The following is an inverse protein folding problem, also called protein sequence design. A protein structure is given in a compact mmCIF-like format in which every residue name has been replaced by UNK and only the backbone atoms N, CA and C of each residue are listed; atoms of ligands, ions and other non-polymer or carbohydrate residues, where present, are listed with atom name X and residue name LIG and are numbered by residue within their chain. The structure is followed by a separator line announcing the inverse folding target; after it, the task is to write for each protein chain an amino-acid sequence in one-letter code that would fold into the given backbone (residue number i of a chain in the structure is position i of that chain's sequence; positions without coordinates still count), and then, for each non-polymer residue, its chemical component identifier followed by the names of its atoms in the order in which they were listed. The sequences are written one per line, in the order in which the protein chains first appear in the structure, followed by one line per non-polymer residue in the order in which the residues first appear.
data_IF_435364396468
#
_entry.id   IF_435364396468
#
_cell.length_a   1.000
_cell.length_b   1.000
_cell.length_c   1.000
_cell.angle_alpha   90.00
_cell.angle_beta   90.00
_cell.angle_gamma   90.00
#
_symmetry.space_group_name_H-M   'P 1'
#
loop_
_entity.id
_entity.type
_entity.pdbx_description
1 polymer ?
#
# COMPACT_ATOMS: atom_id res chain seq x y z
N UNK A 1 4.68 -4.70 -22.06
CA UNK A 1 5.59 -4.28 -20.14
C UNK A 1 7.06 -4.53 -20.87
N UNK A 2 7.59 -3.61 -20.72
CA UNK A 2 9.28 -3.38 -20.96
C UNK A 2 9.94 -3.89 -19.85
N UNK A 3 10.97 -5.33 -20.48
CA UNK A 3 11.83 -6.16 -19.69
C UNK A 3 13.17 -5.28 -18.49
N UNK A 4 12.97 -3.97 -18.87
CA UNK A 4 14.42 -3.00 -17.97
C UNK A 4 13.90 -2.94 -16.70
N UNK A 5 12.46 -2.71 -16.40
CA UNK A 5 11.72 -3.05 -15.14
C UNK A 5 12.16 -3.95 -13.71
N UNK A 6 12.82 -4.78 -14.68
CA UNK A 6 12.78 -6.06 -13.94
C UNK A 6 13.88 -6.35 -12.54
N UNK A 7 14.92 -5.24 -13.15
CA UNK A 7 16.03 -5.30 -12.41
C UNK A 7 15.87 -4.42 -11.09
N UNK A 8 15.83 -4.40 -9.80
CA UNK A 8 15.95 -3.59 -8.79
C UNK A 8 17.09 -2.68 -8.63
N UNK A 9 16.57 -1.61 -9.30
CA UNK A 9 17.82 -0.60 -9.13
C UNK A 9 17.38 0.68 -7.64
N UNK A 10 16.52 0.41 -7.11
CA UNK A 10 16.38 0.98 -5.55
C UNK A 10 17.30 0.73 -4.59
N UNK A 11 17.52 1.49 -4.23
CA UNK A 11 18.47 1.65 -2.69
C UNK A 11 18.01 0.41 -1.68
N UNK A 12 18.60 -0.23 -0.73
CA UNK A 12 18.16 -1.49 -0.70
C UNK A 12 17.01 -0.77 1.24
N UNK A 13 17.80 0.54 1.24
CA UNK A 13 17.45 1.22 2.46
C UNK A 13 15.52 1.49 2.35
N UNK A 14 16.04 2.34 1.12
CA UNK A 14 14.83 3.20 0.20
C UNK A 14 13.16 1.77 0.25
N UNK A 15 13.37 0.43 -0.11
CA UNK A 15 12.34 -0.41 -0.19
C UNK A 15 12.36 -1.10 0.89
N UNK A 16 12.79 -0.63 2.17
CA UNK A 16 13.05 -1.20 3.52
C UNK A 16 12.37 -0.60 4.47
N UNK A 17 12.21 0.84 4.40
CA UNK A 17 11.68 1.63 4.92
C UNK A 17 10.22 1.30 4.22
N UNK A 18 9.81 1.58 3.04
CA UNK A 18 8.32 0.79 2.44
C UNK A 18 7.81 0.27 2.92
N UNK A 19 8.56 -1.19 3.43
CA UNK A 19 8.27 -2.34 3.76
C UNK A 19 8.12 -2.14 5.24
N UNK A 20 8.68 -1.51 5.90
CA UNK A 20 8.33 -1.76 7.56
C UNK A 20 6.83 -0.45 7.24
N UNK A 21 7.07 0.43 6.72
CA UNK A 21 5.28 0.94 6.56
C UNK A 21 4.02 0.48 6.79
N UNK A 22 4.57 -0.64 4.95
CA UNK A 22 3.21 -1.51 4.62
C UNK A 22 3.38 -2.80 5.74
N UNK A 23 4.28 -3.23 6.51
CA UNK A 23 4.30 -4.13 7.69
C UNK A 23 2.93 -3.34 8.91
N UNK A 24 3.83 -2.32 8.94
CA UNK A 24 3.13 -1.52 10.29
C UNK A 24 1.63 -0.89 10.08
N UNK A 25 0.80 -0.65 8.93
CA UNK A 25 -0.06 -0.99 8.57
C UNK A 25 -1.21 -1.91 8.26
N UNK A 26 -0.42 -3.35 7.93
CA UNK A 26 -1.07 -4.73 7.72
C UNK A 26 -1.09 -5.42 9.18
N UNK A 27 -0.32 -5.31 9.99
CA UNK A 27 -0.60 -5.32 11.55
C UNK A 27 -1.47 -4.55 12.10
N UNK A 28 -1.23 -3.51 11.76
CA UNK A 28 -2.51 -2.66 12.48
C UNK A 28 -3.77 -2.89 12.02
N UNK A 29 -4.31 -3.28 10.89
CA UNK A 29 -5.50 -4.10 10.60
C UNK A 29 -5.72 -5.50 10.91
N UNK A 30 -4.87 -6.30 11.61
CA UNK A 30 -4.90 -7.69 11.58
C UNK A 30 -5.00 -7.28 13.18
N UNK A 31 -4.88 -6.33 14.09
CA UNK A 31 -5.23 -6.06 15.63
C UNK A 31 -6.48 -5.91 15.42
N UNK A 32 -7.08 -5.01 14.39
CA UNK A 32 -8.82 -4.89 14.39
C UNK A 32 -9.69 -5.93 14.14
N UNK A 33 -9.21 -7.02 12.87
CA UNK A 33 -9.48 -8.05 12.73
C UNK A 33 -9.49 -9.01 14.41
N UNK A 34 -8.87 -8.71 14.94
CA UNK A 34 -9.05 -10.09 16.05
C UNK A 34 -9.40 -9.76 17.29
N UNK A 35 -9.84 -8.26 17.26
CA UNK A 35 -10.96 -7.79 18.01
C UNK A 35 -12.13 -7.99 17.83
N UNK A 36 -12.34 -8.06 16.79
CA UNK A 36 -13.90 -7.77 16.11
C UNK A 36 -13.87 -9.59 15.69
N UNK A 37 -13.19 -10.47 15.81
CA UNK A 37 -13.35 -11.44 14.88
C UNK A 37 -12.71 -12.87 16.48
N UNK A 38 -13.67 -13.80 15.79
CA UNK A 38 -13.11 -15.18 15.83
C UNK A 38 -11.64 -15.66 15.56
N UNK A 39 -10.94 -16.24 16.25
CA UNK A 39 -9.68 -16.49 16.22
C UNK A 39 -9.48 -17.08 14.60
N UNK A 40 -10.41 -18.45 14.12
CA UNK A 40 -10.44 -18.73 12.82
C UNK A 40 -10.96 -17.21 11.95
N UNK A 41 -11.88 -16.88 11.82
CA UNK A 41 -12.34 -16.14 10.64
C UNK A 41 -11.55 -15.07 10.84
N UNK A 42 -10.98 -14.65 11.92
CA UNK A 42 -9.75 -12.98 11.81
C UNK A 42 -8.45 -13.55 10.86
N UNK A 43 -8.20 -14.87 10.89
CA UNK A 43 -7.14 -15.64 10.13
C UNK A 43 -7.52 -15.40 8.71
N UNK A 44 -8.30 -15.79 8.58
CA UNK A 44 -8.72 -16.03 7.01
C UNK A 44 -8.86 -14.38 6.46
N UNK A 45 -9.29 -13.47 7.30
CA UNK A 45 -9.63 -12.17 6.95
C UNK A 45 -8.80 -11.73 6.22
N UNK A 46 -7.37 -11.83 7.65
CA UNK A 46 -6.30 -11.18 7.56
C UNK A 46 -5.41 -11.75 6.22
N UNK A 47 -5.83 -12.48 5.59
CA UNK A 47 -5.19 -13.12 4.25
C UNK A 47 -6.03 -12.72 3.15
N UNK A 48 -7.16 -13.11 3.65
CA UNK A 48 -7.92 -12.20 1.91
C UNK A 48 -8.19 -11.08 1.61
N UNK A 49 -8.35 -10.27 2.84
CA UNK A 49 -8.67 -8.64 2.43
C UNK A 49 -7.28 -8.33 1.89
N UNK A 50 -6.38 -8.23 2.24
CA UNK A 50 -4.98 -8.09 1.51
C UNK A 50 -4.96 -8.23 0.17
N UNK A 51 -5.30 -9.60 -0.23
CA UNK A 51 -5.42 -10.30 -1.42
C UNK A 51 -6.50 -9.30 -2.61
N UNK A 52 -7.56 -9.52 -1.51
CA UNK A 52 -8.88 -8.70 -3.09
C UNK A 52 -8.30 -7.72 -3.05
N UNK A 53 -7.92 -6.63 -2.17
CA UNK A 53 -7.41 -5.14 -2.45
C UNK A 53 -6.53 -4.71 -2.97
N UNK A 54 -5.67 -5.77 -3.27
CA UNK A 54 -4.02 -5.84 -4.25
C UNK A 54 -4.67 -6.14 -5.59
N UNK A 55 -5.81 -6.71 -5.73
CA UNK A 55 -6.72 -6.79 -6.54
C UNK A 55 -7.49 -5.65 -7.41
N UNK A 56 -8.18 -5.28 -6.29
CA UNK A 56 -8.72 -3.98 -6.71
C UNK A 56 -7.81 -2.75 -6.88
N UNK A 57 -6.45 -2.67 -6.25
CA UNK A 57 -5.69 -1.44 -6.62
C UNK A 57 -4.86 -1.60 -7.82
N UNK A 58 -4.84 -2.71 -8.47
CA UNK A 58 -4.09 -3.64 -9.75
C UNK A 58 -5.26 -3.07 -11.07
N UNK A 59 -6.33 -2.87 -10.61
CA UNK A 59 -6.94 -2.29 -11.84
C UNK A 59 -7.44 -0.80 -12.07
N UNK A 60 -6.83 -0.94 -13.59
CA UNK A 60 -7.03 0.61 -14.37
C UNK A 60 -8.05 0.90 -14.59
N UNK A 61 -8.54 -0.34 -15.43
CA UNK A 61 -10.31 0.02 -15.50
C UNK A 61 -11.65 -0.30 -14.98
N UNK A 62 -12.07 0.56 -14.16
CA UNK A 62 -12.91 0.72 -13.39
C UNK A 62 -14.09 1.79 -13.42
N UNK A 63 -15.11 1.98 -12.99
CA UNK A 63 -16.09 2.61 -13.14
C UNK A 63 -15.43 3.78 -11.80
N UNK A 64 -16.58 5.01 -11.03
CA UNK A 64 -15.93 6.03 -10.41
C UNK A 64 -15.84 5.24 -9.06
N UNK A 65 -16.84 4.62 -8.55
CA UNK A 65 -16.54 3.95 -7.40
C UNK A 65 -15.46 3.16 -6.99
N UNK A 66 -14.91 2.16 -8.37
CA UNK A 66 -13.93 1.26 -8.13
C UNK A 66 -12.35 2.36 -7.43
N UNK A 67 -12.51 3.38 -8.64
CA UNK A 67 -11.41 4.17 -8.16
C UNK A 67 -11.26 4.70 -6.99
N UNK A 68 -12.23 5.13 -5.94
CA UNK A 68 -12.36 5.64 -4.73
C UNK A 68 -12.23 4.58 -4.07
N UNK A 69 -12.55 3.37 -3.97
CA UNK A 69 -11.97 2.13 -3.29
C UNK A 69 -10.51 1.95 -3.69
N UNK A 70 -9.75 1.74 -4.66
CA UNK A 70 -8.74 2.07 -5.19
C UNK A 70 -7.61 2.93 -4.85
N UNK A 71 -8.09 4.33 -4.71
CA UNK A 71 -7.32 5.32 -3.85
C UNK A 71 -7.34 5.33 -2.42
N UNK A 72 -8.43 4.58 -1.92
CA UNK A 72 -8.74 4.15 0.29
C UNK A 72 -7.76 3.39 -0.19
N UNK A 73 -7.32 1.87 -0.94
CA UNK A 73 -6.52 0.59 -0.27
C UNK A 73 -4.96 1.08 -0.53
N UNK A 74 -4.42 0.60 0.94
CA UNK A 74 -3.19 0.81 1.45
C UNK A 74 -1.96 0.08 0.76
N UNK A 75 -2.98 -1.19 -0.55
CA UNK A 75 -1.64 -1.03 -1.87
C UNK A 75 -1.57 -0.69 -2.68
N UNK A 76 -2.53 0.09 -3.33
CA UNK A 76 -1.97 1.25 -4.00
C UNK A 76 -0.68 2.03 -3.17
N UNK A 77 -0.74 2.83 -2.34
CA UNK A 77 0.21 3.21 -1.81
C UNK A 77 1.35 2.90 -2.06
N UNK A 78 1.37 1.95 -1.28
CA UNK A 78 2.69 0.92 -1.40
C UNK A 78 3.31 0.55 -2.62
N UNK A 79 2.20 0.02 -3.04
CA UNK A 79 3.31 -0.08 -5.18
C UNK A 79 3.68 1.27 -5.67
N UNK A 80 2.83 1.93 -5.45
CA UNK A 80 3.24 3.80 -5.93
C UNK A 80 4.62 3.82 -5.15
N UNK A 81 4.65 3.56 -4.30
CA UNK A 81 5.71 4.23 -3.21
C UNK A 81 6.97 3.51 -3.84
N UNK A 82 7.08 2.19 -3.90
CA UNK A 82 7.69 1.10 -4.40
C UNK A 82 8.10 1.66 -6.16
N UNK A 83 7.38 1.58 -7.04
CA UNK A 83 7.72 2.13 -8.51
C UNK A 83 8.70 3.06 -8.18
N UNK A 84 8.23 4.20 -7.66
CA UNK A 84 8.21 5.93 -7.61
C UNK A 84 10.21 5.23 -6.92
N UNK A 85 10.47 4.85 -5.81
CA UNK A 85 11.95 4.36 -5.39
C UNK A 85 12.73 3.83 -6.24
N UNK A 86 12.17 3.27 -7.15
CA UNK A 86 12.77 2.29 -8.41
C UNK A 86 13.15 3.24 -9.55
N UNK A 87 11.85 3.87 -9.95
CA UNK A 87 11.70 4.70 -10.97
C UNK A 87 13.14 6.14 -10.68
N UNK A 88 13.36 6.34 -9.72
CA UNK A 88 14.40 7.31 -9.33
C UNK A 88 16.17 7.30 -9.60
N UNK A 89 16.26 6.13 -10.17
CA UNK A 89 17.38 5.64 -10.06
C UNK A 89 17.45 5.05 -12.02
N UNK A 90 16.67 5.52 -12.27
CA UNK A 90 16.81 5.82 -13.99
C UNK A 90 17.00 7.17 -14.42
N UNK A 91 17.85 6.92 -14.87
CA UNK A 91 18.65 8.39 -15.15
C UNK A 91 19.53 7.90 -17.13
N UNK A 92 19.68 9.08 -17.84
CA UNK A 92 20.01 9.46 -19.42
C UNK A 92 18.85 8.93 -20.40
N UNK A 93 19.06 7.75 -20.96
CA UNK A 93 18.16 7.35 -21.96
C UNK A 93 16.90 7.05 -21.39
N UNK A 94 17.18 6.43 -20.49
CA UNK A 94 15.40 6.27 -19.68
C UNK A 94 14.82 6.61 -18.86
N UNK A 95 15.35 8.11 -19.18
CA UNK A 95 14.73 9.25 -18.51
C UNK A 95 13.10 9.82 -19.00
N UNK A 96 13.39 9.48 -20.26
CA UNK A 96 11.63 9.73 -21.19
C UNK A 96 11.43 8.49 -21.16
N UNK A 97 11.70 7.31 -21.01
CA UNK A 97 10.94 6.41 -20.90
C UNK A 97 10.48 6.10 -19.71
N UNK A 98 10.97 6.36 -18.39
CA UNK A 98 10.50 6.43 -17.06
C UNK A 98 9.14 7.41 -17.51
N UNK A 99 9.52 8.82 -17.68
CA UNK A 99 8.71 9.67 -17.35
C UNK A 99 7.46 9.66 -18.29
N UNK A 100 7.22 8.48 -19.32
CA UNK A 100 5.90 8.36 -20.11
C UNK A 100 5.58 7.06 -19.67
N UNK A 101 5.80 5.90 -18.45
CA UNK A 101 5.46 5.15 -17.90
C UNK A 101 4.65 5.63 -16.61
N UNK A 102 5.48 6.65 -15.98
CA UNK A 102 4.69 7.42 -14.39
C UNK A 102 4.18 8.08 -14.75
N UNK A 103 3.60 9.02 -16.44
CA UNK A 103 2.96 9.60 -16.34
C UNK A 103 1.52 9.02 -17.00
N UNK A 104 1.42 7.33 -17.96
CA UNK A 104 0.68 6.61 -17.89
C UNK A 104 0.04 5.90 -16.50
N UNK A 105 0.75 5.74 -15.52
CA UNK A 105 0.24 5.09 -14.16
C UNK A 105 -0.26 6.64 -13.44
N UNK A 106 -0.02 7.65 -13.64
CA UNK A 106 -0.70 8.78 -12.87
C UNK A 106 -0.11 8.85 -12.13
N UNK A 107 1.75 8.47 -12.10
CA UNK A 107 2.65 8.29 -10.24
C UNK A 107 3.25 9.73 -10.48
N UNK A 108 3.97 10.14 -9.59
CA UNK A 108 4.45 11.79 -9.70
C UNK A 108 5.76 11.26 -9.02
N UNK A 109 7.07 11.49 -8.91
CA UNK A 109 7.90 11.43 -8.43
C UNK A 109 8.16 11.98 -7.06
N UNK A 110 7.71 13.21 -7.10
CA UNK A 110 7.53 14.18 -5.68
C UNK A 110 6.36 13.61 -4.40
N UNK A 111 6.09 12.55 -4.78
CA UNK A 111 4.65 11.88 -3.92
C UNK A 111 5.57 10.93 -3.15
N UNK A 112 6.58 10.04 -2.97
CA UNK A 112 6.88 9.21 -2.79
C UNK A 112 6.61 9.30 -0.77
N UNK A 113 6.94 10.33 -0.48
CA UNK A 113 7.10 10.92 0.78
C UNK A 113 5.83 11.05 1.61
N UNK A 114 4.76 11.23 0.52
CA UNK A 114 3.24 11.35 0.62
C UNK A 114 2.11 10.22 0.73
N UNK A 115 3.12 9.04 -0.14
CA UNK A 115 2.58 8.09 -0.16
C UNK A 115 2.88 6.50 1.64
N UNK A 116 4.02 7.55 1.86
CA UNK A 116 4.67 6.65 2.96
C UNK A 116 3.97 7.13 4.26
N UNK A 117 3.60 8.48 3.94
CA UNK A 117 2.80 9.15 5.43
C UNK A 117 1.19 9.17 5.21
N UNK A 118 0.94 8.31 4.22
CA UNK A 118 -0.60 8.38 4.38
C UNK A 118 -0.59 6.43 4.39
N UNK A 119 0.69 5.82 4.24
CA UNK A 119 0.72 4.25 4.61
C UNK A 119 0.89 4.28 6.60
N UNK A 120 1.33 5.18 6.84
CA UNK A 120 1.59 5.58 8.06
C UNK A 120 0.31 6.06 8.83
N UNK A 121 -0.45 6.91 8.30
CA UNK A 121 -1.94 7.63 8.76
C UNK A 121 -2.92 6.12 8.82
N UNK A 122 -2.66 5.49 7.40
CA UNK A 122 -4.08 4.27 7.67
C UNK A 122 -3.31 3.27 8.93
N UNK A 123 -1.83 2.95 9.06
CA UNK A 123 -1.57 2.33 10.04
C UNK A 123 -1.77 2.69 11.71
N UNK A 124 -1.76 4.23 11.68
CA UNK A 124 -2.26 4.42 13.12
C UNK A 124 -3.73 4.65 13.16
N UNK A 125 -4.22 4.88 12.14
CA UNK A 125 -6.26 4.67 12.61
C UNK A 125 -6.52 3.29 12.67
N UNK A 126 -6.08 2.16 12.35
CA UNK A 126 -6.40 1.32 12.43
C UNK A 126 -5.56 0.87 13.68
N UNK A 127 -4.64 1.12 14.47
CA UNK A 127 -4.40 0.86 15.53
C UNK A 127 -5.72 1.82 16.86
N UNK A 128 -5.67 2.94 16.42
CA UNK A 128 -6.69 4.01 17.16
C UNK A 128 -7.64 3.07 16.98
N UNK A 129 -8.39 2.55 15.99
CA UNK A 129 -9.86 1.69 16.15
C UNK A 129 -9.72 0.55 17.14
N UNK A 130 -8.49 -0.35 16.47
CA UNK A 130 -8.06 -1.48 17.55
C UNK A 130 -8.35 -1.09 18.98
N UNK A 131 -7.54 0.04 19.73
CA UNK A 131 -7.61 0.59 20.86
C UNK A 131 -9.14 0.94 21.17
N UNK A 132 -10.08 1.83 20.41
CA UNK A 132 -11.48 2.11 20.87
C UNK A 132 -12.39 0.33 20.54
N UNK A 133 -11.88 -0.39 19.55
CA UNK A 133 -12.37 -1.73 20.07
C UNK A 133 -12.54 -2.57 21.06
N UNK A 134 -10.94 -2.72 21.96
CA UNK A 134 -10.83 -3.27 23.20
C UNK A 134 -11.24 -2.46 24.21
N UNK A 135 -11.62 -0.80 24.14
CA UNK A 135 -12.46 0.07 25.20
C UNK A 135 -13.67 -0.56 24.78
N UNK A 136 -14.64 -0.75 23.97
CA UNK A 136 -16.05 -1.09 23.76
C UNK A 136 -16.16 -2.25 23.90
N UNK A 137 -14.99 -3.17 23.50
CA UNK A 137 -15.75 -4.47 23.60
C UNK A 137 -14.85 -4.75 25.09
N UNK A 138 -14.92 -4.28 26.27
CA UNK A 138 -14.20 -4.77 28.12
C UNK A 138 -15.36 -5.67 28.20
N UNK A 139 -15.33 -7.03 27.67
CA UNK A 139 -15.82 -8.19 28.25
C UNK A 139 -15.72 -7.97 29.05
N UNK A 140 -16.77 -8.01 30.46
CA UNK A 140 -16.51 -8.52 31.63
C UNK A 140 -16.98 -9.93 31.39
#
# INVERSE_FOLDING_TARGET
MFYFFCNPRSSFADNYVVLLCLVYCVTGMGYTFAIFLAPGPSQLCSVLVPVVLTLVASRTDGGKFLKILADLCYPKWALEAFVIANAERYYGVWLITRCGALMNWGYSLHDWSLCLCILLLIGLGSRIIAFFGMLSFQRK
#
